data_IF_678541057974
#
_entry.id   IF_678541057974
#
_cell.length_a   1.000
_cell.length_b   1.000
_cell.length_c   1.000
_cell.angle_alpha   90.00
_cell.angle_beta   90.00
_cell.angle_gamma   90.00
#
_symmetry.space_group_name_H-M   'P 1'
#
loop_
_entity.id
_entity.type
_entity.pdbx_description
1 polymer ?
#
# COMPACT_ATOMS: atom_id res chain seq x y z
N UNK A 1 45.72 11.79 29.63
CA UNK A 1 44.45 11.20 29.59
C UNK A 1 43.88 11.29 31.17
N UNK A 2 42.86 11.77 31.18
CA UNK A 2 42.37 12.48 32.50
C UNK A 2 41.24 11.05 32.63
N UNK A 3 41.19 9.72 33.29
CA UNK A 3 40.28 8.26 33.38
C UNK A 3 39.19 9.62 33.77
N UNK A 4 37.85 9.25 33.00
CA UNK A 4 36.89 9.63 33.69
C UNK A 4 36.45 9.04 35.31
N UNK A 5 36.40 10.65 35.68
CA UNK A 5 35.90 11.02 37.31
C UNK A 5 34.57 10.05 37.44
N UNK A 6 34.25 9.45 36.77
CA UNK A 6 32.85 8.68 37.17
C UNK A 6 32.65 7.20 36.96
N UNK A 7 33.06 6.50 37.91
CA UNK A 7 33.39 5.31 38.37
C UNK A 7 31.97 4.33 37.68
N UNK A 8 31.13 4.81 37.39
CA UNK A 8 29.70 4.60 36.71
C UNK A 8 29.97 4.59 34.82
N UNK A 9 30.62 5.46 35.03
CA UNK A 9 30.92 5.66 33.12
C UNK A 9 31.17 4.60 32.34
N UNK A 10 32.15 3.61 33.43
CA UNK A 10 32.82 2.41 32.83
C UNK A 10 31.79 1.00 32.85
N UNK A 11 30.34 1.19 33.46
CA UNK A 11 29.64 0.54 33.53
C UNK A 11 28.54 0.76 32.14
N UNK A 12 28.47 1.40 31.63
CA UNK A 12 27.87 2.10 30.72
C UNK A 12 28.10 1.08 29.47
N UNK A 13 26.78 0.24 28.91
CA UNK A 13 26.97 -0.14 27.84
C UNK A 13 27.52 -0.43 26.82
N UNK A 14 28.64 -1.01 26.09
CA UNK A 14 29.27 -0.51 24.79
C UNK A 14 28.43 -0.77 23.45
N UNK A 15 27.63 -1.59 23.70
CA UNK A 15 26.02 -1.86 22.63
C UNK A 15 25.49 -0.54 22.28
N UNK A 16 25.91 -0.04 21.50
CA UNK A 16 25.22 1.33 21.72
C UNK A 16 24.96 1.06 19.77
N UNK A 17 23.59 1.49 19.13
CA UNK A 17 23.20 0.97 17.97
C UNK A 17 23.76 2.32 16.68
N UNK A 18 24.14 3.23 17.20
CA UNK A 18 24.43 5.06 16.52
C UNK A 18 25.50 4.24 16.11
N UNK A 19 26.36 4.05 16.55
CA UNK A 19 28.10 3.13 15.26
C UNK A 19 28.16 2.21 14.17
N UNK A 20 26.66 1.26 14.35
CA UNK A 20 26.03 0.48 13.20
C UNK A 20 24.81 1.31 12.27
N UNK A 21 24.25 2.18 12.64
CA UNK A 21 23.33 3.39 11.75
C UNK A 21 24.60 3.87 10.84
N UNK A 22 24.85 5.14 11.88
CA UNK A 22 25.95 6.00 10.86
C UNK A 22 26.88 4.89 10.43
N UNK A 23 27.05 5.11 8.98
CA UNK A 23 28.32 4.99 7.83
C UNK A 23 29.58 5.74 8.61
N UNK A 24 29.88 7.07 7.87
CA UNK A 24 30.94 7.26 8.29
C UNK A 24 31.34 7.79 9.61
N UNK A 25 32.59 7.02 9.62
CA UNK A 25 33.51 7.60 11.09
C UNK A 25 34.23 9.06 11.35
N UNK A 26 34.92 8.97 12.58
CA UNK A 26 35.04 10.03 13.15
C UNK A 26 36.40 10.73 11.92
N UNK A 27 37.08 9.49 11.43
CA UNK A 27 38.13 9.91 10.81
C UNK A 27 37.70 10.61 9.25
N UNK A 28 36.71 9.57 9.21
CA UNK A 28 35.73 9.86 7.43
C UNK A 28 35.36 11.76 7.80
N UNK A 29 34.22 11.94 8.94
CA UNK A 29 34.20 13.30 9.21
C UNK A 29 35.03 14.11 9.00
N UNK A 30 36.25 14.28 9.88
CA UNK A 30 37.22 14.77 9.63
C UNK A 30 37.62 15.47 8.06
N UNK A 31 37.64 14.17 7.84
CA UNK A 31 37.98 14.54 5.99
C UNK A 31 37.19 14.94 5.30
N UNK A 32 35.67 14.74 5.63
CA UNK A 32 34.88 15.40 4.87
C UNK A 32 34.73 16.52 4.87
N UNK A 33 34.58 17.51 6.44
CA UNK A 33 34.69 18.65 6.68
C UNK A 33 35.93 19.48 6.09
N UNK A 34 36.90 18.84 6.43
CA UNK A 34 38.42 19.35 5.53
C UNK A 34 38.61 19.53 4.24
N UNK A 35 37.51 18.81 3.45
CA UNK A 35 37.01 19.05 1.82
C UNK A 35 35.92 20.35 1.98
N UNK A 36 34.53 20.37 2.44
CA UNK A 36 34.11 20.87 2.90
C UNK A 36 34.18 22.62 3.12
N UNK A 37 35.47 22.53 4.00
CA UNK A 37 36.16 23.56 4.68
C UNK A 37 35.74 24.45 6.05
N UNK A 38 35.27 23.78 6.38
CA UNK A 38 34.36 23.66 7.96
C UNK A 38 35.01 23.09 9.57
N UNK A 39 35.07 23.85 10.35
CA UNK A 39 35.98 23.21 11.09
C UNK A 39 35.17 22.00 12.02
N UNK A 40 33.77 22.06 11.92
CA UNK A 40 33.40 21.05 12.93
C UNK A 40 31.80 21.07 11.97
N UNK A 41 31.69 19.51 12.55
CA UNK A 41 29.97 19.43 12.09
C UNK A 41 28.83 20.04 12.77
N UNK A 42 29.23 20.84 13.63
CA UNK A 42 28.57 22.24 14.58
C UNK A 42 28.35 23.49 13.56
N UNK A 43 29.50 23.66 13.38
CA UNK A 43 29.99 24.67 12.18
C UNK A 43 29.11 24.57 10.71
N UNK A 44 29.05 23.15 10.56
CA UNK A 44 28.23 22.91 9.29
C UNK A 44 27.03 23.39 9.14
N UNK A 45 27.11 22.45 10.53
CA UNK A 45 25.41 22.95 11.04
C UNK A 45 24.70 24.07 11.06
N UNK A 46 24.98 25.12 11.93
CA UNK A 46 24.80 26.80 11.56
C UNK A 46 25.28 27.25 10.92
N UNK A 47 25.95 26.75 9.93
CA UNK A 47 26.15 27.75 8.64
C UNK A 47 24.88 27.31 7.64
N UNK A 48 24.30 25.86 7.79
CA UNK A 48 22.69 25.34 7.27
C UNK A 48 22.03 25.59 7.27
N UNK A 49 21.52 25.58 8.51
CA UNK A 49 20.52 25.87 9.22
C UNK A 49 19.66 27.08 9.66
N UNK A 50 19.06 28.09 8.97
CA UNK A 50 18.72 29.22 9.74
C UNK A 50 18.41 29.09 10.76
N UNK A 51 19.04 30.16 11.86
CA UNK A 51 18.60 30.48 13.52
C UNK A 51 17.21 30.51 13.68
N UNK A 52 16.63 31.39 12.85
CA UNK A 52 15.09 31.10 13.26
C UNK A 52 14.33 30.33 13.34
N UNK A 53 14.46 29.10 12.80
CA UNK A 53 13.89 27.86 12.85
C UNK A 53 14.19 27.01 13.52
N UNK A 54 16.12 26.79 13.68
CA UNK A 54 16.25 25.97 14.87
C UNK A 54 16.17 25.65 15.99
N UNK A 55 15.37 24.21 16.49
CA UNK A 55 14.94 23.79 17.67
C UNK A 55 16.30 24.27 19.14
N UNK A 56 15.79 25.17 19.42
CA UNK A 56 16.45 25.82 21.00
C UNK A 56 16.55 24.60 21.74
N UNK A 57 16.04 23.46 21.43
CA UNK A 57 16.18 22.59 23.17
C UNK A 57 16.29 21.30 22.12
N UNK A 58 17.14 20.41 22.84
CA UNK A 58 17.38 18.88 22.56
C UNK A 58 15.92 18.46 22.61
N UNK A 59 15.45 16.94 21.48
CA UNK A 59 14.66 16.40 21.88
C UNK A 59 14.65 15.67 23.12
N UNK A 60 13.21 15.82 23.91
CA UNK A 60 12.81 15.19 24.84
C UNK A 60 12.25 13.70 24.39
N UNK A 61 12.54 12.69 24.59
CA UNK A 61 11.83 11.17 24.10
C UNK A 61 10.96 10.85 25.63
N UNK A 62 10.06 11.17 25.75
CA UNK A 62 9.16 11.17 26.73
C UNK A 62 8.58 9.95 26.94
N UNK A 63 8.47 8.92 25.96
CA UNK A 63 7.53 7.93 26.21
C UNK A 63 8.31 6.41 25.09
N UNK A 64 10.00 6.02 25.42
CA UNK A 64 10.23 5.19 25.18
C UNK A 64 10.70 3.77 26.12
N UNK A 65 10.89 2.65 25.45
CA UNK A 65 10.91 1.16 26.42
C UNK A 65 11.55 1.50 27.27
N UNK A 66 12.78 2.54 26.85
CA UNK A 66 14.45 2.66 27.09
C UNK A 66 14.01 3.92 27.37
N UNK A 67 13.59 4.17 28.98
CA UNK A 67 13.75 5.42 28.93
C UNK A 67 15.36 6.08 29.51
N UNK A 68 15.15 7.80 28.61
CA UNK A 68 16.07 8.38 28.87
C UNK A 68 17.26 8.40 28.69
N UNK A 69 17.92 6.88 27.69
CA UNK A 69 19.59 6.85 27.60
C UNK A 69 19.41 5.87 26.15
N UNK A 70 20.56 6.21 25.65
CA UNK A 70 21.05 5.04 24.28
C UNK A 70 20.94 3.97 24.85
N UNK A 71 20.48 2.90 24.23
CA UNK A 71 19.97 1.43 24.19
C UNK A 71 20.45 0.85 23.19
N UNK A 72 21.08 -0.23 23.55
CA UNK A 72 21.46 -1.26 22.62
C UNK A 72 20.83 -2.31 21.84
N UNK A 73 20.93 -2.85 20.93
CA UNK A 73 19.79 -3.40 20.14
C UNK A 73 19.28 -4.64 20.65
N UNK A 74 19.74 -5.51 21.68
CA UNK A 74 19.34 -6.25 22.54
C UNK A 74 18.35 -6.04 23.55
N UNK A 75 18.87 -4.55 24.09
CA UNK A 75 17.72 -4.35 25.59
C UNK A 75 16.22 -3.35 24.64
N UNK A 76 17.06 -2.87 23.52
CA UNK A 76 15.46 -2.38 22.93
C UNK A 76 14.87 -3.49 22.46
N UNK A 77 15.22 -4.39 21.71
CA UNK A 77 14.56 -5.46 21.65
C UNK A 77 13.91 -6.39 22.65
N UNK A 78 14.82 -6.90 23.64
CA UNK A 78 14.00 -7.29 24.72
C UNK A 78 12.68 -6.47 25.75
N UNK A 79 12.78 -4.87 25.32
CA UNK A 79 11.86 -4.07 25.98
C UNK A 79 10.53 -4.06 25.11
N UNK A 80 11.04 -4.79 23.74
CA UNK A 80 10.01 -4.38 22.27
C UNK A 80 9.09 -6.18 22.61
N UNK A 81 9.92 -6.94 23.30
CA UNK A 81 8.99 -8.36 23.63
C UNK A 81 8.28 -8.00 24.93
N UNK A 82 8.71 -7.63 25.69
CA UNK A 82 7.43 -7.18 26.57
C UNK A 82 6.22 -6.36 26.23
N UNK A 83 6.23 -5.19 25.29
CA UNK A 83 5.28 -4.59 24.59
C UNK A 83 4.49 -5.35 23.74
N UNK A 84 4.90 -6.09 23.05
CA UNK A 84 4.33 -7.49 22.56
C UNK A 84 3.48 -8.41 22.47
N UNK A 85 4.26 -8.90 24.10
CA UNK A 85 3.15 -10.00 25.26
C UNK A 85 2.24 -9.13 25.63
N UNK A 86 2.03 -8.22 25.12
CA UNK A 86 0.37 -7.45 25.83
C UNK A 86 -0.45 -7.60 25.00
N UNK A 87 0.14 -7.92 23.74
CA UNK A 87 -1.17 -8.44 22.79
C UNK A 87 -1.71 -10.07 22.81
N UNK A 88 -3.05 -10.03 22.71
CA UNK A 88 -3.77 -11.38 22.53
C UNK A 88 -3.74 -11.79 21.15
N UNK A 89 -3.37 -12.80 21.22
CA UNK A 89 -3.51 -13.85 19.84
C UNK A 89 -4.88 -14.30 20.03
N UNK A 90 -5.86 -13.84 19.21
CA UNK A 90 -7.25 -14.46 19.19
C UNK A 90 -7.44 -15.32 17.58
N UNK A 91 -8.35 -16.33 17.59
CA UNK A 91 -8.65 -16.51 16.51
C UNK A 91 -9.92 -15.72 15.69
N UNK A 92 -9.79 -14.68 14.99
CA UNK A 92 -10.67 -13.46 14.72
C UNK A 92 -11.51 -14.60 13.27
N UNK A 93 -12.36 -14.46 13.52
CA UNK A 93 -13.30 -14.27 12.74
C UNK A 93 -14.48 -13.80 11.86
N UNK A 94 -13.63 -12.40 12.27
CA UNK A 94 -14.85 -11.10 12.02
C UNK A 94 -14.59 -10.93 10.36
N UNK A 95 -13.57 -11.84 9.87
CA UNK A 95 -13.88 -11.35 8.53
C UNK A 95 -13.74 -9.42 7.74
N UNK A 96 -14.75 -8.92 7.20
CA UNK A 96 -14.77 -7.62 6.97
C UNK A 96 -13.10 -7.03 5.83
N UNK A 97 -13.12 -8.07 5.20
CA UNK A 97 -11.58 -7.81 4.41
C UNK A 97 -10.53 -8.47 4.48
N UNK A 98 -10.17 -9.22 6.20
CA UNK A 98 -9.26 -9.30 6.46
C UNK A 98 -9.51 -10.87 7.32
N UNK A 99 -8.37 -11.70 6.99
CA UNK A 99 -8.82 -13.09 7.00
C UNK A 99 -7.48 -13.70 7.43
N UNK A 100 -7.57 -14.57 8.61
CA UNK A 100 -6.16 -15.39 8.75
C UNK A 100 -5.68 -16.53 7.69
N UNK A 101 -4.50 -15.93 7.06
CA UNK A 101 -3.85 -16.82 6.33
C UNK A 101 -2.59 -17.65 6.82
N UNK A 102 -1.98 -18.58 5.59
CA UNK A 102 -0.43 -18.86 6.39
C UNK A 102 0.68 -18.20 5.21
N UNK A 103 1.80 -17.36 6.00
CA UNK A 103 2.71 -17.58 5.29
C UNK A 103 3.79 -18.13 4.47
N UNK A 104 4.31 -19.10 3.62
CA UNK A 104 4.82 -20.39 3.73
C UNK A 104 6.08 -19.55 3.83
N UNK A 105 6.42 -20.97 4.39
CA UNK A 105 7.83 -20.56 5.17
C UNK A 105 8.67 -19.76 4.36
N UNK A 106 9.14 -20.33 3.42
CA UNK A 106 10.29 -20.58 2.51
C UNK A 106 10.05 -18.70 1.78
N UNK A 107 8.73 -18.15 1.60
CA UNK A 107 8.54 -16.92 1.16
C UNK A 107 8.56 -15.96 2.47
N UNK A 108 8.27 -16.10 3.63
CA UNK A 108 8.66 -15.36 4.92
C UNK A 108 10.16 -15.21 4.51
N UNK A 109 10.76 -16.87 4.84
CA UNK A 109 12.56 -16.40 4.86
C UNK A 109 13.18 -15.84 3.71
N UNK A 110 12.65 -16.08 2.69
CA UNK A 110 13.62 -15.63 1.37
C UNK A 110 13.37 -14.05 0.76
N UNK A 111 11.68 -14.07 1.58
CA UNK A 111 11.18 -12.73 0.83
C UNK A 111 11.19 -11.52 1.73
N UNK A 112 10.83 -12.36 2.79
CA UNK A 112 10.15 -11.15 4.10
C UNK A 112 11.10 -10.34 4.79
N UNK A 113 11.76 -11.37 4.62
CA UNK A 113 12.96 -11.16 6.03
C UNK A 113 14.51 -11.42 5.10
N UNK A 114 14.16 -11.05 3.92
CA UNK A 114 15.52 -10.66 3.36
C UNK A 114 15.66 -9.38 2.46
N UNK A 115 16.55 -8.86 3.20
CA UNK A 115 17.36 -7.61 3.05
C UNK A 115 17.31 -6.94 1.34
N UNK A 116 17.97 -8.66 0.57
CA UNK A 116 17.87 -8.30 -0.54
C UNK A 116 16.98 -8.48 -1.66
N UNK A 117 15.60 -8.01 -0.97
CA UNK A 117 14.15 -8.01 -1.76
C UNK A 117 13.64 -6.77 -1.12
N UNK A 118 13.57 -6.44 0.35
CA UNK A 118 12.57 -5.03 0.92
C UNK A 118 13.62 -3.28 0.94
N UNK A 119 15.00 -3.51 0.33
CA UNK A 119 15.89 -2.32 0.59
C UNK A 119 15.76 -1.66 -0.38
N UNK A 120 15.65 -2.51 -1.81
CA UNK A 120 15.49 -1.03 -2.66
C UNK A 120 14.54 -0.40 -2.69
N UNK A 121 14.48 0.15 -3.68
CA UNK A 121 13.01 1.14 -4.09
C UNK A 121 12.08 0.80 -5.73
N UNK A 122 11.55 2.13 -6.05
CA UNK A 122 10.93 2.28 -7.29
C UNK A 122 11.84 1.84 -8.04
N UNK A 123 11.23 0.49 -9.22
CA UNK A 123 12.40 0.49 -10.37
C UNK A 123 12.24 1.04 -11.18
N UNK A 124 12.76 2.52 -11.18
CA UNK A 124 12.53 3.76 -11.91
C UNK A 124 14.30 3.13 -13.24
N UNK A 125 15.30 2.74 -12.75
CA UNK A 125 16.26 1.93 -13.29
C UNK A 125 15.73 0.24 -13.56
N UNK A 126 14.97 0.39 -14.83
CA UNK A 126 14.75 -1.00 -15.09
C UNK A 126 15.44 -2.16 -15.06
N UNK A 127 16.90 -1.63 -15.69
CA UNK A 127 17.80 -2.95 -16.30
C UNK A 127 18.23 -3.78 -15.20
N UNK A 128 18.15 -2.85 -13.78
CA UNK A 128 18.70 -3.90 -12.58
C UNK A 128 17.81 -4.15 -11.36
N UNK A 129 15.95 -4.03 -12.19
CA UNK A 129 15.07 -4.42 -11.43
C UNK A 129 14.19 -5.57 -11.74
N UNK A 130 14.98 -6.06 -12.85
CA UNK A 130 13.86 -7.17 -13.70
C UNK A 130 13.24 -8.02 -12.98
N UNK A 131 13.53 -8.32 -12.35
CA UNK A 131 13.72 -9.79 -10.94
C UNK A 131 12.15 -9.13 -9.96
N UNK A 132 12.13 -8.00 -9.65
CA UNK A 132 10.70 -7.44 -9.15
C UNK A 132 10.07 -6.98 -9.48
N UNK A 133 10.37 -6.61 -11.22
CA UNK A 133 9.76 -6.26 -12.26
C UNK A 133 8.79 -7.48 -12.93
N UNK A 134 9.45 -8.55 -12.90
CA UNK A 134 8.54 -9.81 -13.08
C UNK A 134 7.79 -10.27 -11.80
N UNK A 135 8.33 -9.99 -11.06
CA UNK A 135 7.31 -10.43 -9.64
C UNK A 135 6.08 -10.10 -9.39
N UNK A 136 5.88 -8.98 -10.11
CA UNK A 136 5.25 -7.73 -10.25
C UNK A 136 4.22 -8.17 -11.55
N UNK A 137 5.00 -8.43 -12.19
CA UNK A 137 3.94 -8.53 -13.93
C UNK A 137 3.35 -10.08 -13.13
N UNK A 138 4.09 -11.02 -12.56
CA UNK A 138 3.12 -12.36 -12.11
C UNK A 138 2.05 -12.05 -11.41
N UNK A 139 2.10 -10.81 -10.68
CA UNK A 139 1.09 -9.87 -9.53
C UNK A 139 -0.04 -10.00 -10.63
N UNK A 140 0.02 -8.99 -11.34
CA UNK A 140 -0.81 -8.25 -12.90
C UNK A 140 -1.52 -9.36 -13.08
N UNK A 141 -0.27 -10.62 -13.94
CA UNK A 141 -1.53 -11.37 -14.28
C UNK A 141 -2.28 -12.50 -13.45
N UNK A 142 -1.68 -12.94 -11.97
CA UNK A 142 -3.03 -13.38 -11.20
C UNK A 142 -3.97 -12.31 -10.97
N UNK A 143 -4.13 -11.76 -10.87
CA UNK A 143 -5.19 -10.38 -10.80
C UNK A 143 -5.87 -10.32 -12.06
N UNK A 144 -5.62 -10.28 -13.55
CA UNK A 144 -6.05 -10.49 -14.15
C UNK A 144 -7.14 -11.76 -14.93
N UNK A 145 -6.23 -12.91 -14.78
CA UNK A 145 -6.68 -14.27 -14.42
C UNK A 145 -7.76 -14.58 -13.65
N UNK A 146 -7.77 -14.01 -12.37
CA UNK A 146 -8.95 -14.15 -10.98
C UNK A 146 -9.93 -13.25 -11.47
N UNK A 147 -9.76 -12.38 -12.03
CA UNK A 147 -10.98 -11.83 -11.96
C UNK A 147 -11.81 -11.26 -13.41
N UNK A 148 -11.05 -11.95 -14.41
CA UNK A 148 -11.59 -11.91 -15.77
C UNK A 148 -11.03 -10.69 -16.57
N UNK A 149 -10.54 -9.76 -16.08
CA UNK A 149 -10.25 -8.58 -17.21
C UNK A 149 -8.99 -8.46 -17.09
N UNK A 150 -8.71 -7.60 -18.00
CA UNK A 150 -7.88 -7.65 -18.91
C UNK A 150 -6.75 -6.81 -18.92
N UNK A 151 -6.28 -6.01 -17.77
CA UNK A 151 -5.99 -4.77 -17.80
C UNK A 151 -5.49 -4.76 -15.87
N UNK A 152 -4.42 -4.97 -14.88
CA UNK A 152 -4.32 -5.27 -14.02
C UNK A 152 -3.00 -4.12 -13.45
N UNK A 153 -3.09 -3.17 -12.40
CA UNK A 153 -1.97 -2.51 -12.16
C UNK A 153 -1.16 -3.72 -11.22
N UNK A 154 -0.06 -2.10 -10.47
CA UNK A 154 1.40 -3.19 -9.43
C UNK A 154 0.90 -2.38 -8.55
N UNK A 155 -0.56 -3.29 -7.52
CA UNK A 155 -1.02 -2.40 -6.31
C UNK A 155 -1.36 -1.31 -6.17
N UNK A 156 -2.22 -1.41 -5.48
CA UNK A 156 -2.48 0.03 -4.64
C UNK A 156 -2.28 -0.32 -2.75
N UNK A 157 -2.73 1.10 -2.06
CA UNK A 157 -2.55 0.73 -0.55
C UNK A 157 -2.90 -0.10 -0.08
N UNK A 158 -4.89 0.02 0.27
CA UNK A 158 -5.44 -0.73 0.63
C UNK A 158 -6.98 -1.35 -0.18
N UNK A 159 -7.69 -1.86 -0.08
CA UNK A 159 -9.25 -2.39 -0.65
C UNK A 159 -10.16 -1.03 -0.47
N UNK A 160 -9.71 -0.50 0.54
CA UNK A 160 -10.80 0.85 0.88
C UNK A 160 -10.41 2.25 -0.41
N UNK A 161 -9.75 2.46 -0.18
CA UNK A 161 -8.43 3.30 -1.14
C UNK A 161 -8.48 2.71 -2.62
N UNK A 162 -8.52 1.33 -2.66
CA UNK A 162 -8.56 1.06 -4.53
C UNK A 162 -10.00 0.83 -4.86
N UNK A 163 -11.30 0.99 -3.92
CA UNK A 163 -12.48 1.03 -4.20
C UNK A 163 -12.45 2.64 -4.79
N UNK A 164 -12.09 3.80 -3.45
CA UNK A 164 -12.37 4.66 -3.72
C UNK A 164 -11.89 5.59 -5.35
N UNK A 165 -10.44 5.29 -5.38
CA UNK A 165 -9.33 5.52 -7.02
C UNK A 165 -10.57 4.87 -7.92
N UNK A 166 -10.83 3.72 -8.04
CA UNK A 166 -11.98 3.02 -8.50
C UNK A 166 -13.41 4.00 -9.51
N UNK A 167 -13.57 4.67 -8.65
CA UNK A 167 -14.60 5.36 -8.36
C UNK A 167 -14.08 6.87 -8.90
N UNK A 168 -13.26 7.05 -8.49
CA UNK A 168 -12.19 8.28 -9.39
C UNK A 168 -12.67 7.91 -10.49
N UNK A 169 -11.60 7.10 -10.89
CA UNK A 169 -11.39 6.58 -12.70
C UNK A 169 -12.50 6.41 -13.04
N UNK A 170 -13.57 5.46 -12.96
CA UNK A 170 -15.41 5.81 -13.48
C UNK A 170 -15.86 6.77 -13.81
N UNK A 171 -15.91 8.00 -12.78
CA UNK A 171 -16.39 9.44 -12.87
C UNK A 171 -15.31 9.82 -13.91
N UNK A 172 -13.92 10.30 -13.84
CA UNK A 172 -13.27 10.96 -14.65
C UNK A 172 -13.72 10.28 -15.95
N UNK A 173 -13.85 9.17 -16.00
CA UNK A 173 -14.32 8.35 -17.65
C UNK A 173 -15.46 9.22 -18.23
N UNK A 174 -16.30 9.88 -17.28
CA UNK A 174 -17.31 10.36 -17.94
C UNK A 174 -17.15 12.00 -17.99
N UNK A 175 -15.89 12.09 -18.10
CA UNK A 175 -15.21 13.75 -18.26
C UNK A 175 -16.15 14.23 -17.10
N UNK A 176 -16.86 14.29 -16.32
CA UNK A 176 -17.26 15.01 -15.33
C UNK A 176 -19.30 15.45 -15.98
N UNK A 177 -19.42 14.76 -16.87
CA UNK A 177 -20.89 14.85 -17.15
C UNK A 177 -21.58 13.95 -15.93
N UNK A 178 -21.33 13.06 -15.51
CA UNK A 178 -21.73 12.46 -14.46
C UNK A 178 -20.64 12.17 -13.16
N UNK A 179 -21.58 13.04 -11.84
CA UNK A 179 -20.32 12.52 -10.44
C UNK A 179 -21.14 11.87 -9.38
N UNK A 180 -22.33 11.48 -9.49
CA UNK A 180 -22.80 10.91 -8.84
C UNK A 180 -22.49 9.71 -8.80
N UNK A 181 -22.88 8.35 -7.57
CA UNK A 181 -22.12 7.14 -7.70
C UNK A 181 -22.68 6.15 -6.57
N UNK A 182 -23.15 5.91 -6.82
CA UNK A 182 -23.52 4.66 -5.80
C UNK A 182 -23.14 3.60 -5.28
N UNK A 183 -22.91 3.21 -3.99
CA UNK A 183 -22.56 2.08 -3.39
C UNK A 183 -23.12 1.21 -2.66
N UNK A 184 -23.48 -0.10 -2.98
CA UNK A 184 -23.90 -1.14 -1.79
C UNK A 184 -23.89 -0.86 -0.15
N UNK A 185 -25.02 -0.93 0.64
CA UNK A 185 -24.65 -0.96 2.06
C UNK A 185 -24.26 -2.14 2.47
N UNK A 186 -23.91 -3.28 1.83
CA UNK A 186 -23.16 -4.42 1.97
C UNK A 186 -21.99 -4.30 1.79
N UNK A 187 -21.43 -3.72 1.12
CA UNK A 187 -19.92 -3.44 1.09
C UNK A 187 -19.39 -3.07 2.47
N UNK A 188 -17.82 -3.69 2.97
CA UNK A 188 -17.47 -3.40 3.85
C UNK A 188 -17.40 -1.60 4.25
N UNK A 189 -17.95 -1.83 5.91
CA UNK A 189 -17.88 -0.52 6.21
C UNK A 189 -16.58 0.67 6.46
N UNK A 190 -15.45 0.09 6.46
CA UNK A 190 -14.41 0.21 6.16
C UNK A 190 -13.98 1.61 4.90
N UNK A 191 -14.30 0.33 3.95
CA UNK A 191 -14.63 0.91 2.70
C UNK A 191 -15.66 2.08 2.27
N UNK A 192 -17.35 1.86 2.82
CA UNK A 192 -17.79 2.79 2.69
C UNK A 192 -17.82 4.16 3.23
N UNK A 193 -16.89 4.21 4.29
CA UNK A 193 -16.25 4.94 5.40
C UNK A 193 -15.41 6.10 4.28
N UNK A 194 -14.61 5.16 3.97
CA UNK A 194 -12.74 6.03 3.04
C UNK A 194 -13.82 6.48 1.64
N UNK A 195 -14.38 6.05 0.63
CA UNK A 195 -15.10 5.90 -0.59
C UNK A 195 -16.10 7.57 -0.35
N UNK A 196 -16.77 7.30 0.90
CA UNK A 196 -17.51 8.49 1.28
C UNK A 196 -16.64 10.03 2.50
N UNK A 197 -15.81 9.46 2.17
CA UNK A 197 -14.72 10.57 2.71
C UNK A 197 -13.41 11.20 1.19
N UNK A 198 -13.32 10.65 0.49
CA UNK A 198 -12.90 10.77 -0.77
C UNK A 198 -14.13 11.33 -1.63
N UNK A 199 -15.22 11.10 -1.87
CA UNK A 199 -16.38 11.55 -2.36
C UNK A 199 -16.50 13.01 -1.89
N UNK A 200 -16.72 13.38 -0.51
CA UNK A 200 -16.78 14.87 -0.13
C UNK A 200 -15.53 15.99 -0.45
N UNK A 201 -14.64 15.22 -0.52
CA UNK A 201 -12.89 16.31 -0.46
C UNK A 201 -13.25 16.53 -1.86
N UNK A 202 -14.05 15.87 -2.72
CA UNK A 202 -13.75 16.25 -3.94
C UNK A 202 -15.04 17.04 -4.86
N UNK A 203 -16.39 16.60 -3.88
CA UNK A 203 -17.49 17.00 -4.45
C UNK A 203 -18.78 16.59 -5.20
N UNK A 204 -18.07 14.66 -5.08
CA UNK A 204 -19.02 13.22 -5.55
C UNK A 204 -19.87 13.83 -4.82
N UNK A 205 -21.84 13.19 -5.49
CA UNK A 205 -22.76 12.98 -4.79
C UNK A 205 -22.60 11.84 -4.40
N UNK A 206 -22.41 10.90 -3.16
CA UNK A 206 -22.44 9.60 -2.55
C UNK A 206 -23.54 9.27 -2.38
N UNK A 207 -24.57 8.00 -2.89
CA UNK A 207 -25.51 7.46 -2.40
C UNK A 207 -24.97 5.94 -2.02
N UNK A 208 -25.45 5.91 -0.59
CA UNK A 208 -25.30 4.56 -0.08
C UNK A 208 -26.50 3.68 0.20
N UNK A 209 -26.90 2.45 -0.36
CA UNK A 209 -27.79 2.16 0.43
C UNK A 209 -28.18 0.69 0.02
N UNK A 210 -29.60 -0.11 -0.43
CA UNK A 210 -29.68 -1.33 -0.58
C UNK A 210 -29.64 -0.90 -2.13
N UNK A 211 -29.49 -2.35 -2.99
CA UNK A 211 -29.57 -2.28 -4.41
C UNK A 211 -30.95 -2.71 -4.55
N UNK A 212 -32.19 -2.87 -3.41
CA UNK A 212 -33.23 -2.57 -4.20
C UNK A 212 -34.17 -1.36 -4.44
N UNK A 213 -33.32 -0.26 -3.50
CA UNK A 213 -33.66 1.23 -3.39
C UNK A 213 -32.72 1.95 -4.84
N UNK A 214 -31.86 1.44 -5.28
CA UNK A 214 -30.93 1.68 -6.80
C UNK A 214 -32.19 2.42 -7.88
N UNK A 215 -32.08 3.34 -7.93
CA UNK A 215 -33.06 3.76 -9.00
C UNK A 215 -31.62 4.54 -10.30
N UNK A 216 -31.73 3.57 -11.30
CA UNK A 216 -30.68 3.78 -12.37
C UNK A 216 -30.47 4.73 -13.18
N UNK A 217 -31.68 5.74 -13.51
CA UNK A 217 -32.34 6.98 -13.91
C UNK A 217 -31.41 7.86 -13.34
N UNK A 218 -30.70 8.15 -12.03
CA UNK A 218 -30.91 8.52 -11.38
C UNK A 218 -29.44 9.13 -11.91
N UNK A 219 -28.85 9.12 -12.87
CA UNK A 219 -27.53 9.59 -13.49
C UNK A 219 -26.08 9.21 -13.08
N UNK A 220 -25.74 8.21 -12.33
CA UNK A 220 -24.96 7.28 -11.76
C UNK A 220 -23.66 7.18 -12.81
N UNK A 221 -22.72 7.83 -12.54
CA UNK A 221 -21.04 7.40 -13.23
C UNK A 221 -20.71 6.33 -12.51
N UNK A 222 -20.98 5.59 -11.37
CA UNK A 222 -20.31 4.52 -11.00
C UNK A 222 -20.89 3.49 -9.76
N UNK A 223 -21.49 2.58 -9.98
CA UNK A 223 -22.15 1.63 -8.95
C UNK A 223 -21.09 0.56 -7.69
N UNK A 224 -20.79 0.83 -6.43
CA UNK A 224 -19.73 0.04 -6.11
C UNK A 224 -20.48 -1.23 -5.35
N UNK A 225 -20.07 -2.20 -5.25
CA UNK A 225 -20.84 -3.34 -4.82
C UNK A 225 -19.53 -4.48 -3.98
N UNK A 226 -20.19 -5.27 -3.37
CA UNK A 226 -18.64 -6.18 -3.04
C UNK A 226 -19.04 -7.36 -3.22
N UNK A 227 -17.99 -8.57 -3.57
CA UNK A 227 -18.56 -10.02 -4.08
C UNK A 227 -17.22 -10.60 -3.35
N UNK A 228 -17.76 -11.76 -2.41
CA UNK A 228 -18.68 -11.93 -1.52
C UNK A 228 -19.40 -10.69 -0.66
N UNK A 229 -20.29 -10.18 -0.40
CA UNK A 229 -21.11 -9.30 0.54
C UNK A 229 -20.19 -9.32 1.76
N UNK A 230 -20.07 -7.97 2.75
CA UNK A 230 -19.60 -8.37 3.75
C UNK A 230 -20.48 -9.14 4.69
N UNK A 231 -21.26 -10.00 4.57
CA UNK A 231 -22.34 -10.58 5.32
C UNK A 231 -22.07 -12.19 5.14
N UNK A 232 -21.19 -12.05 4.01
CA UNK A 232 -21.16 -13.09 3.28
C UNK A 232 -21.61 -13.75 2.24
N UNK A 233 -22.88 -13.08 1.91
CA UNK A 233 -23.35 -13.45 0.66
C UNK A 233 -23.02 -13.39 -0.52
N UNK A 234 -23.23 -14.41 -1.48
CA UNK A 234 -22.79 -14.49 -3.20
C UNK A 234 -23.96 -13.80 -3.82
N UNK A 235 -24.10 -12.81 -4.57
CA UNK A 235 -25.35 -12.38 -4.96
C UNK A 235 -24.70 -12.23 -6.36
N UNK A 236 -25.80 -12.56 -7.30
CA UNK A 236 -25.91 -12.46 -9.32
C UNK A 236 -25.80 -11.02 -9.26
N UNK A 237 -24.53 -10.49 -10.00
CA UNK A 237 -24.71 -8.72 -10.38
C UNK A 237 -25.00 -9.01 -12.21
N UNK A 238 -24.86 -9.64 -13.27
CA UNK A 238 -24.93 -10.07 -14.10
C UNK A 238 -26.14 -9.37 -14.37
N UNK A 239 -27.32 -9.33 -14.09
CA UNK A 239 -28.40 -8.63 -14.70
C UNK A 239 -28.23 -6.85 -13.98
N UNK A 240 -27.38 -6.45 -12.68
CA UNK A 240 -27.03 -5.75 -12.36
C UNK A 240 -26.67 -4.37 -13.36
N UNK A 241 -25.24 -5.27 -14.05
CA UNK A 241 -24.09 -4.85 -14.66
C UNK A 241 -24.95 -4.69 -16.27
N UNK A 242 -25.88 -5.19 -16.69
CA UNK A 242 -26.25 -5.00 -18.49
C UNK A 242 -27.54 -3.73 -17.68
N UNK A 243 -27.85 -3.46 -17.17
CA UNK A 243 -29.16 -2.39 -16.29
C UNK A 243 -28.06 -1.48 -16.06
N UNK A 244 -27.04 -1.14 -16.00
CA UNK A 244 -26.38 0.09 -15.44
C UNK A 244 -25.48 0.13 -16.60
N UNK A 245 -25.02 -0.45 -17.61
CA UNK A 245 -24.75 -0.31 -18.82
C UNK A 245 -25.52 0.74 -19.48
N UNK A 246 -26.74 -0.13 -19.46
CA UNK A 246 -28.21 0.74 -20.23
C UNK A 246 -28.36 2.11 -20.20
N UNK A 247 -27.92 2.70 -18.83
CA UNK A 247 -28.23 3.51 -18.10
C UNK A 247 -27.01 4.54 -18.22
N UNK A 248 -25.96 3.95 -18.60
CA UNK A 248 -24.78 4.78 -18.94
C UNK A 248 -23.29 4.60 -17.71
N UNK A 249 -24.02 4.04 -16.79
CA UNK A 249 -23.13 3.70 -15.40
C UNK A 249 -21.96 2.53 -15.72
N UNK A 250 -20.56 2.87 -14.69
CA UNK A 250 -19.96 1.49 -14.69
C UNK A 250 -19.88 0.92 -13.04
N UNK A 251 -19.86 -0.58 -13.65
CA UNK A 251 -19.97 -1.39 -12.09
C UNK A 251 -18.07 -1.92 -11.89
N UNK A 252 -18.36 -1.33 -10.57
CA UNK A 252 -17.04 -1.55 -9.67
C UNK A 252 -17.22 -2.98 -8.38
N UNK A 253 -16.62 -3.94 -8.70
CA UNK A 253 -16.73 -5.11 -7.66
C UNK A 253 -15.33 -5.18 -7.24
N UNK A 254 -15.58 -5.16 -6.05
CA UNK A 254 -14.71 -5.21 -4.04
C UNK A 254 -14.75 -6.91 -4.47
N UNK A 255 -13.70 -7.68 -4.96
CA UNK A 255 -14.04 -8.74 -4.96
C UNK A 255 -12.60 -9.44 -3.91
N UNK A 256 -12.95 -10.51 -3.35
CA UNK A 256 -12.50 -11.78 -3.05
C UNK A 256 -11.47 -12.34 -3.56
N UNK A 257 -10.31 -12.44 -4.03
CA UNK A 257 -9.34 -12.75 -4.56
C UNK A 257 -9.49 -14.23 -4.70
N UNK A 258 -9.69 -15.06 -3.22
CA UNK A 258 -9.62 -16.36 -2.94
C UNK A 258 -11.09 -17.13 -3.22
N UNK A 259 -12.05 -16.14 -3.00
CA UNK A 259 -13.37 -16.54 -3.62
C UNK A 259 -13.35 -16.65 -4.92
N UNK A 260 -12.72 -15.87 -5.76
CA UNK A 260 -12.81 -16.41 -7.32
C UNK A 260 -11.98 -17.24 -8.20
N UNK A 261 -11.16 -18.04 -7.18
CA UNK A 261 -10.99 -19.73 -7.60
C UNK A 261 -12.31 -20.48 -7.89
N UNK A 262 -13.26 -19.86 -7.15
CA UNK A 262 -14.64 -20.99 -7.22
C UNK A 262 -15.82 -20.31 -7.99
N UNK A 263 -15.79 -18.85 -7.57
CA UNK A 263 -16.96 -18.35 -8.23
C UNK A 263 -16.31 -17.84 -9.82
N UNK A 264 -18.05 -17.47 -10.07
CA UNK A 264 -17.64 -16.83 -11.57
C UNK A 264 -16.97 -15.15 -11.39
N UNK A 265 -16.00 -14.94 -12.12
CA UNK A 265 -15.17 -13.91 -12.03
C UNK A 265 -15.84 -12.59 -12.39
N UNK A 266 -15.94 -11.29 -11.64
CA UNK A 266 -16.31 -10.14 -12.53
C UNK A 266 -16.26 -9.95 -13.85
N UNK A 267 -15.09 -10.05 -14.59
CA UNK A 267 -15.24 -9.95 -15.93
C UNK A 267 -16.20 -10.84 -16.84
N UNK A 268 -16.24 -11.97 -16.04
CA UNK A 268 -17.59 -13.05 -17.52
C UNK A 268 -18.77 -12.47 -16.92
N UNK A 269 -19.24 -11.69 -15.91
CA UNK A 269 -20.61 -10.88 -15.59
C UNK A 269 -20.82 -9.39 -15.92
N UNK A 270 -19.67 -8.79 -16.66
CA UNK A 270 -19.94 -7.68 -17.27
C UNK A 270 -19.21 -6.47 -16.14
N UNK A 271 -18.60 -6.33 -14.83
CA UNK A 271 -17.74 -5.76 -14.39
C UNK A 271 -16.75 -5.00 -15.53
N UNK A 272 -17.35 -3.79 -14.87
CA UNK A 272 -16.15 -2.93 -15.65
C UNK A 272 -14.67 -3.15 -15.24
N UNK A 273 -14.42 -2.68 -13.69
CA UNK A 273 -13.48 -2.50 -12.89
C UNK A 273 -13.54 -3.72 -11.59
N UNK A 274 -12.37 -4.57 -10.79
CA UNK A 274 -12.81 -5.32 -9.58
C UNK A 274 -11.50 -4.44 -8.77
N UNK A 275 -11.68 -4.42 -7.51
CA UNK A 275 -10.72 -3.80 -6.60
C UNK A 275 -11.31 -5.00 -5.39
N UNK A 276 -9.77 -5.01 -4.75
CA UNK A 276 -10.03 -5.70 -3.39
C UNK A 276 -8.50 -5.88 -2.74
N UNK A 277 -8.30 -6.99 -1.41
CA UNK A 277 -7.10 -7.47 -1.30
C UNK A 277 -5.99 -8.07 -1.35
N UNK A 278 -5.22 -8.51 -1.90
CA UNK A 278 -4.31 -9.73 -2.28
C UNK A 278 -3.98 -10.27 -0.14
N UNK A 279 -4.22 -9.73 0.79
CA UNK A 279 -3.93 -9.79 2.04
C UNK A 279 -3.81 -11.23 2.57
N UNK A 280 -5.19 -12.39 1.77
CA UNK A 280 -5.00 -13.55 2.37
C UNK A 280 -4.20 -14.51 1.23
N UNK A 281 -4.09 -14.04 0.47
CA UNK A 281 -3.00 -15.01 -0.61
C UNK A 281 -1.40 -14.99 0.20
N UNK A 282 -1.33 -15.25 2.05
CA UNK A 282 -0.17 -15.16 2.20
C UNK A 282 0.51 -14.51 3.22
N UNK A 283 -0.15 -13.35 3.05
CA UNK A 283 0.22 -12.09 3.94
C UNK A 283 -0.35 -11.91 5.16
N UNK A 284 0.94 -11.70 6.24
CA UNK A 284 0.00 -11.78 7.56
C UNK A 284 -0.98 -10.31 8.15
N UNK A 285 -1.84 -10.73 8.66
CA UNK A 285 -3.22 -9.96 8.91
C UNK A 285 -2.53 -8.35 9.54
N UNK A 286 -0.91 -8.33 9.73
CA UNK A 286 -0.47 -7.38 10.27
C UNK A 286 -0.98 -6.27 11.23
N UNK A 287 -1.83 -6.45 11.66
CA UNK A 287 -2.91 -5.43 12.71
C UNK A 287 -3.42 -4.52 11.66
N UNK A 288 -3.72 -4.74 10.30
CA UNK A 288 -4.24 -3.83 9.47
C UNK A 288 -3.51 -3.58 8.01
N UNK A 289 -1.94 -3.88 8.77
CA UNK A 289 -1.28 -3.88 6.80
C UNK A 289 0.21 -4.55 7.26
N UNK A 290 1.57 -4.33 5.77
CA UNK A 290 0.60 -3.95 4.80
C UNK A 290 0.24 -4.82 3.85
N UNK A 291 -0.88 -4.47 3.24
CA UNK A 291 -1.58 -5.54 2.26
C UNK A 291 -1.45 -5.08 0.65
N UNK A 292 -0.92 -5.17 0.07
CA UNK A 292 -0.96 -5.29 -1.70
C UNK A 292 -2.46 -5.01 -2.23
N UNK A 293 -3.06 -3.78 -2.13
CA UNK A 293 -4.68 -4.02 -2.64
C UNK A 293 -4.63 -3.77 -4.20
N UNK A 294 -5.58 -4.81 -4.72
CA UNK A 294 -5.37 -4.38 -6.42
C UNK A 294 -6.58 -4.15 -7.02
N UNK A 295 -6.46 -3.41 -8.22
CA UNK A 295 -7.28 -2.83 -9.41
C UNK A 295 -6.99 -2.99 -10.84
N UNK A 296 -7.74 -3.93 -11.07
CA UNK A 296 -7.76 -4.85 -12.69
C UNK A 296 -9.42 -3.30 -13.42
N UNK A 297 -9.50 -3.78 -13.91
CA UNK A 297 -10.62 -2.91 -15.29
C UNK A 297 -9.98 -3.84 -16.80
N UNK A 298 -11.41 -3.12 -17.79
CA UNK A 298 -11.89 -2.96 -19.04
C UNK A 298 -10.41 -2.24 -19.44
N UNK A 299 -10.02 -2.50 -21.00
CA UNK A 299 -9.37 -2.13 -22.01
C UNK A 299 -9.67 -0.52 -22.13
N UNK A 300 -10.93 -0.07 -21.90
CA UNK A 300 -10.87 1.38 -21.71
C UNK A 300 -10.46 2.33 -20.78
N UNK A 301 -10.32 1.70 -19.70
CA UNK A 301 -9.94 2.92 -18.43
C UNK A 301 -8.19 2.50 -18.63
N UNK A 302 -7.42 2.06 -19.60
CA UNK A 302 -5.75 2.03 -19.52
C UNK A 302 -5.14 2.85 -19.34
N UNK A 303 -5.70 4.11 -19.87
CA UNK A 303 -5.31 5.35 -19.70
C UNK A 303 -5.30 6.22 -18.45
N UNK A 304 -6.51 5.88 -17.64
CA UNK A 304 -6.60 6.35 -16.10
C UNK A 304 -6.78 5.55 -14.92
N UNK A 305 -6.09 4.17 -15.20
CA UNK A 305 -5.53 3.41 -14.12
C UNK A 305 -4.65 3.78 -12.88
N UNK A 306 -4.86 4.12 -12.20
CA UNK A 306 -4.02 4.60 -11.21
C UNK A 306 -2.64 3.32 -10.79
N UNK A 307 -1.78 4.41 -10.18
CA UNK A 307 -0.47 4.00 -9.78
C UNK A 307 0.37 3.00 -11.21
N UNK A 308 1.11 2.61 -10.87
CA UNK A 308 2.13 1.98 -11.47
C UNK A 308 1.59 0.53 -12.40
N UNK A 309 1.91 0.76 -13.92
CA UNK A 309 2.26 -0.70 -14.52
C UNK A 309 3.02 -0.87 -15.19
N UNK A 310 3.46 -2.65 -14.83
CA UNK A 310 4.51 -3.18 -15.54
C UNK A 310 3.97 -3.62 -16.42
N UNK A 311 4.76 -3.36 -17.60
CA UNK A 311 4.77 -3.60 -19.56
C UNK A 311 5.97 -4.68 -19.81
N UNK A 312 5.56 -5.67 -20.87
CA UNK A 312 6.44 -6.21 -21.89
C UNK A 312 7.22 -5.35 -22.58
N UNK A 313 8.75 -5.03 -22.96
CA UNK A 313 9.40 -4.22 -23.87
C UNK A 313 10.29 -5.22 -24.27
N UNK A 314 10.82 -4.26 -25.39
CA UNK A 314 12.63 -5.16 -25.62
C UNK A 314 13.70 -4.63 -25.04
N UNK A 315 14.69 -4.75 -25.11
CA UNK A 315 16.23 -4.37 -24.94
C UNK A 315 17.09 -4.17 -25.87
N UNK A 316 17.87 -3.29 -25.84
CA UNK A 316 18.87 -2.75 -27.17
C UNK A 316 19.42 -4.02 -28.06
N UNK A 317 18.88 -5.26 -27.26
CA UNK A 317 19.36 -6.73 -28.36
C UNK A 317 18.65 -7.31 -29.19
N UNK A 318 16.90 -6.70 -28.77
CA UNK A 318 15.75 -7.57 -29.42
C UNK A 318 15.20 -8.48 -28.23
N UNK A 319 15.83 -8.12 -27.30
CA UNK A 319 15.12 -9.89 -25.93
C UNK A 319 13.70 -8.91 -25.06
N UNK A 320 13.40 -10.25 -24.59
CA UNK A 320 12.11 -9.33 -23.62
C UNK A 320 12.74 -9.14 -22.50
N UNK A 321 11.99 -7.72 -22.15
CA UNK A 321 12.33 -6.85 -20.61
C UNK A 321 11.40 -6.30 -20.59
N UNK A 322 11.16 -5.86 -18.55
CA UNK A 322 9.97 -5.47 -18.39
C UNK A 322 10.47 -3.96 -17.76
N UNK A 323 9.23 -3.34 -18.00
CA UNK A 323 9.43 -1.69 -17.36
C UNK A 323 8.36 -0.82 -16.87
N UNK A 324 8.15 -0.45 -16.14
CA UNK A 324 7.18 0.49 -15.78
C UNK A 324 6.68 0.85 -17.10
N UNK A 325 5.31 0.87 -17.59
CA UNK A 325 4.75 1.67 -18.92
C UNK A 325 3.86 2.80 -18.58
N UNK A 326 3.68 3.23 -19.46
CA UNK A 326 2.67 4.46 -19.27
C UNK A 326 2.90 5.46 -18.33
N UNK A 327 3.99 5.90 -17.89
CA UNK A 327 4.27 6.51 -16.88
C UNK A 327 3.66 8.15 -16.77
N UNK A 328 3.00 8.75 -17.65
CA UNK A 328 2.22 9.99 -18.14
C UNK A 328 1.41 10.08 -17.16
N UNK A 329 0.69 8.53 -16.58
CA UNK A 329 -0.54 9.24 -15.70
C UNK A 329 -0.19 9.33 -14.32
N UNK A 330 1.39 8.83 -13.79
CA UNK A 330 1.56 9.05 -12.45
C UNK A 330 2.08 10.49 -12.04
N UNK A 331 1.54 10.77 -10.80
CA UNK A 331 2.37 11.95 -10.50
C UNK A 331 3.32 12.98 -10.79
#
# INVERSE_FOLDING_TARGET
MKAPTDPLAQLQPTDTFVHRHLGPRAADIEAMLAVVGVDSLAALIDETIPASIRAAQPLEFVDLPVRGREAGEHEVLAAFRELVGRNELRRSLIGMGYHGTITPGVIQRNLLENPGWYTQYTPYQAEIAQGRLESLLVFQTMITDLTGLPVANASLLDEATAAAEAVQMCVSHTRGKRTRVFAADHCHPQTLAVVATRARAIGQELVIGSLDELDLDAGYAAILVQYPTTDGRVLDYEGLCARAHDAGAQVIVAADLLALTVLRPPGEFGADVAVGSAQRFGVPMGYGGPHAAFLAATDVYKRLIPGRVIGVSRDARGEQAYRMAMQTREQ
#
